data_IF_763510320111
#
_entry.id   IF_763510320111
#
_cell.length_a   1.000
_cell.length_b   1.000
_cell.length_c   1.000
_cell.angle_alpha   90.00
_cell.angle_beta   90.00
_cell.angle_gamma   90.00
#
_symmetry.space_group_name_H-M   'P 1'
#
loop_
_entity.id
_entity.type
_entity.pdbx_description
1 polymer ?
#
# COMPACT_ATOMS: atom_id res chain seq x y z
N UNK A 1 19.92 -21.10 6.32
CA UNK A 1 19.73 -19.74 4.89
C UNK A 1 19.36 -18.42 5.42
N UNK A 2 20.24 -17.62 5.14
CA UNK A 2 20.20 -15.93 5.70
C UNK A 2 19.57 -15.16 4.55
N UNK A 3 18.46 -14.61 5.15
CA UNK A 3 17.55 -13.74 3.89
C UNK A 3 17.55 -12.70 4.79
N UNK A 4 17.96 -11.33 4.06
CA UNK A 4 17.94 -9.81 4.63
C UNK A 4 16.55 -9.57 3.53
N UNK A 5 16.07 -8.60 4.45
CA UNK A 5 14.82 -7.64 3.43
C UNK A 5 15.27 -6.40 4.08
N UNK A 6 14.93 -5.49 2.37
CA UNK A 6 15.55 -3.99 2.65
C UNK A 6 14.51 -3.22 2.62
N UNK A 7 13.98 -2.67 3.77
CA UNK A 7 12.78 -1.62 3.89
C UNK A 7 11.73 -1.85 5.20
N UNK A 8 11.66 -1.08 5.41
CA UNK A 8 10.93 -1.91 6.97
C UNK A 8 9.32 -1.31 6.88
N UNK A 9 8.70 -0.88 5.68
CA UNK A 9 7.65 -0.53 5.11
C UNK A 9 6.79 -1.70 4.42
N UNK A 10 5.38 -1.33 4.30
CA UNK A 10 4.43 -2.77 3.76
C UNK A 10 4.89 -3.90 3.13
N UNK A 11 5.57 -3.23 2.44
CA UNK A 11 5.96 -4.27 1.29
C UNK A 11 7.46 -5.04 1.74
N UNK A 12 7.72 -4.41 2.58
CA UNK A 12 8.68 -5.01 3.23
C UNK A 12 8.35 -5.88 4.28
N UNK A 13 7.97 -5.34 4.96
CA UNK A 13 7.17 -6.37 6.54
C UNK A 13 6.03 -7.69 5.92
N UNK A 14 5.56 -7.28 4.77
CA UNK A 14 4.43 -8.56 3.92
C UNK A 14 5.37 -9.38 3.69
N UNK A 15 6.70 -8.93 2.49
CA UNK A 15 7.55 -9.67 2.34
C UNK A 15 7.94 -10.96 2.90
N UNK A 16 8.36 -10.59 4.41
CA UNK A 16 9.67 -10.79 5.62
C UNK A 16 8.77 -12.25 6.33
N UNK A 17 7.43 -11.20 6.63
CA UNK A 17 6.19 -12.51 7.50
C UNK A 17 6.36 -13.66 6.43
N UNK A 18 5.76 -13.74 5.19
CA UNK A 18 5.65 -14.68 4.17
C UNK A 18 6.89 -15.78 3.86
N UNK A 19 7.92 -15.34 3.73
CA UNK A 19 9.37 -15.92 3.50
C UNK A 19 9.54 -16.52 4.52
N UNK A 20 9.69 -16.04 5.80
CA UNK A 20 9.62 -16.62 7.14
C UNK A 20 8.21 -17.77 7.47
N UNK A 21 7.27 -17.68 7.28
CA UNK A 21 6.29 -18.56 7.83
C UNK A 21 6.31 -19.75 6.57
N UNK A 22 6.45 -19.61 5.60
CA UNK A 22 6.63 -20.54 4.67
C UNK A 22 7.98 -21.65 4.93
N UNK A 23 9.01 -20.79 4.98
CA UNK A 23 10.11 -21.69 5.60
C UNK A 23 10.35 -22.46 6.28
N UNK A 24 9.04 -22.13 7.45
CA UNK A 24 9.26 -22.44 8.53
C UNK A 24 8.38 -23.51 8.58
N UNK A 25 7.41 -23.78 8.04
CA UNK A 25 6.24 -24.32 7.76
C UNK A 25 6.86 -26.08 7.27
N UNK A 26 7.77 -25.24 6.23
CA UNK A 26 8.70 -26.82 5.66
C UNK A 26 9.75 -27.27 6.78
N UNK A 27 9.98 -26.40 7.69
CA UNK A 27 11.27 -27.17 8.70
C UNK A 27 12.80 -26.84 7.96
N UNK A 28 12.81 -25.72 7.07
CA UNK A 28 13.91 -25.02 6.77
C UNK A 28 14.45 -24.54 7.51
N UNK A 29 15.82 -24.46 7.86
CA UNK A 29 17.02 -23.55 8.88
C UNK A 29 16.36 -22.61 8.06
N UNK A 30 16.36 -21.47 8.99
CA UNK A 30 16.19 -19.96 8.16
C UNK A 30 16.55 -18.76 9.31
N UNK A 31 17.31 -17.81 9.29
CA UNK A 31 17.21 -16.70 9.76
C UNK A 31 16.85 -15.42 8.83
N UNK A 32 15.38 -14.86 9.07
CA UNK A 32 15.00 -13.55 7.58
C UNK A 32 15.02 -12.08 8.90
N UNK A 33 16.05 -11.20 8.70
CA UNK A 33 16.23 -10.13 9.16
C UNK A 33 15.48 -9.11 8.49
N UNK A 34 14.70 -7.66 8.67
CA UNK A 34 14.29 -6.96 8.12
C UNK A 34 15.60 -5.93 8.52
N UNK A 35 16.11 -5.16 7.60
CA UNK A 35 16.91 -4.22 7.79
C UNK A 35 16.18 -2.89 6.98
N UNK A 36 16.31 -1.91 8.04
CA UNK A 36 15.87 -0.26 7.63
C UNK A 36 15.96 0.74 8.23
N UNK A 37 16.50 1.67 7.61
CA UNK A 37 16.41 3.45 7.84
C UNK A 37 15.22 3.65 9.20
N UNK A 38 14.61 3.36 8.89
CA UNK A 38 12.56 4.29 9.74
C UNK A 38 12.09 2.56 9.34
N UNK A 39 11.03 2.52 10.78
CA UNK A 39 10.07 1.27 11.10
C UNK A 39 8.62 2.32 11.22
N UNK A 40 7.52 1.68 11.26
CA UNK A 40 6.34 2.38 11.60
C UNK A 40 6.94 2.83 13.04
N UNK A 41 6.33 4.01 13.54
CA UNK A 41 5.23 4.78 12.80
C UNK A 41 5.73 5.89 11.94
N UNK A 42 7.11 5.82 11.67
CA UNK A 42 8.24 6.46 10.49
C UNK A 42 8.16 6.26 8.95
N UNK A 43 7.05 5.34 8.42
CA UNK A 43 7.29 5.30 7.18
C UNK A 43 6.05 5.97 6.14
N UNK A 44 6.53 5.93 5.33
CA UNK A 44 5.04 6.54 3.80
C UNK A 44 4.11 5.64 4.29
N UNK A 45 4.41 3.96 4.78
CA UNK A 45 2.71 3.51 4.83
C UNK A 45 2.06 4.01 6.22
N UNK A 46 2.90 4.47 6.92
CA UNK A 46 1.99 5.12 8.04
C UNK A 46 0.81 6.06 7.74
N UNK A 47 1.39 6.77 6.88
CA UNK A 47 0.73 7.80 6.81
C UNK A 47 -0.62 7.91 5.17
N UNK A 48 -0.67 6.66 4.80
CA UNK A 48 -1.46 6.60 4.00
C UNK A 48 -3.03 6.36 4.49
N UNK A 49 -3.70 6.68 3.72
CA UNK A 49 -5.55 6.42 3.88
C UNK A 49 -5.81 5.41 3.95
N UNK A 50 -5.38 3.89 3.83
CA UNK A 50 -5.57 2.85 4.05
C UNK A 50 -6.86 2.06 3.45
N UNK A 51 -7.27 2.72 2.24
CA UNK A 51 -8.54 2.45 1.79
C UNK A 51 -8.41 1.06 0.70
N UNK A 52 -8.62 0.02 0.63
CA UNK A 52 -8.07 -0.91 -0.18
C UNK A 52 -9.13 -0.36 -1.96
N UNK A 53 -7.65 0.20 -2.40
CA UNK A 53 -8.11 0.36 -4.02
C UNK A 53 -7.02 0.97 -5.04
N UNK A 54 -6.36 0.01 -6.11
CA UNK A 54 -5.57 0.32 -6.87
C UNK A 54 -5.81 1.67 -7.22
N UNK A 55 -4.39 2.35 -7.17
CA UNK A 55 -4.35 3.31 -7.83
C UNK A 55 -3.00 4.13 -8.28
N UNK A 56 -2.40 5.18 -9.15
CA UNK A 56 -0.98 4.99 -9.27
C UNK A 56 0.01 3.82 -9.59
N UNK A 57 -0.28 2.93 -10.55
CA UNK A 57 0.34 2.01 -10.69
C UNK A 57 1.21 2.44 -12.09
N UNK A 58 1.18 3.29 -13.06
CA UNK A 58 1.99 3.43 -14.07
C UNK A 58 1.27 2.36 -15.36
N UNK A 59 2.46 1.65 -16.32
CA UNK A 59 2.17 0.79 -16.97
C UNK A 59 2.30 -0.48 -16.29
N UNK A 60 1.74 -1.13 -15.00
CA UNK A 60 1.98 -1.86 -14.39
C UNK A 60 1.07 -3.07 -15.13
N UNK A 61 1.49 -4.23 -15.68
CA UNK A 61 0.05 -4.99 -16.35
C UNK A 61 -1.15 -5.00 -15.55
N UNK A 62 -2.10 -4.62 -16.04
CA UNK A 62 -3.25 -5.05 -15.24
C UNK A 62 -3.72 -6.19 -14.48
N UNK A 63 -3.39 -7.23 -15.11
CA UNK A 63 -3.54 -8.75 -15.07
C UNK A 63 -2.60 -9.25 -13.12
N UNK A 64 -1.32 -8.48 -13.63
CA UNK A 64 -0.69 -8.90 -12.42
C UNK A 64 -1.29 -7.59 -10.64
N UNK A 65 -1.87 -6.60 -11.22
CA UNK A 65 -2.82 -5.62 -10.40
C UNK A 65 -3.75 -6.05 -9.64
N UNK A 66 -4.27 -6.61 -10.97
CA UNK A 66 -5.76 -7.59 -10.35
C UNK A 66 -5.24 -8.64 -9.69
N UNK A 67 -4.23 -9.79 -9.82
CA UNK A 67 -4.10 -10.39 -8.95
C UNK A 67 -3.83 -10.20 -7.85
N UNK A 68 -2.54 -9.35 -7.44
CA UNK A 68 -1.78 -9.10 -5.74
C UNK A 68 -3.30 -8.26 -5.69
N UNK A 69 -3.92 -7.40 -6.11
CA UNK A 69 -4.96 -6.89 -4.97
C UNK A 69 -6.18 -7.55 -4.34
N UNK A 70 -6.10 -9.22 -4.98
CA UNK A 70 -7.01 -10.05 -5.11
C UNK A 70 -6.44 -10.66 -3.60
N UNK A 71 -5.22 -11.02 -4.07
CA UNK A 71 -4.73 -11.73 -2.72
C UNK A 71 -4.79 -11.18 -1.72
N UNK A 72 -4.21 -9.84 -1.65
CA UNK A 72 -4.26 -8.45 -0.45
C UNK A 72 -5.48 -8.30 0.38
N UNK A 73 -6.97 -8.25 -0.82
CA UNK A 73 -8.31 -8.42 -0.04
C UNK A 73 -8.43 -9.64 0.46
N UNK A 74 -8.02 -11.12 -0.08
CA UNK A 74 -8.36 -12.42 0.37
C UNK A 74 -7.99 -12.10 2.01
N UNK A 75 -6.78 -11.68 2.08
CA UNK A 75 -5.93 -11.53 3.03
C UNK A 75 -6.59 -10.60 4.44
N UNK A 76 -6.72 -9.34 3.60
CA UNK A 76 -7.53 -8.67 4.64
C UNK A 76 -9.06 -9.00 5.37
N UNK A 77 -9.59 -10.10 4.56
CA UNK A 77 -11.08 -10.48 5.27
C UNK A 77 -10.31 -11.85 6.08
N UNK A 78 -9.21 -12.35 6.00
CA UNK A 78 -9.11 -13.55 7.27
C UNK A 78 -8.46 -12.46 8.35
N UNK A 79 -7.84 -10.91 8.30
CA UNK A 79 -8.03 -11.05 9.25
C UNK A 79 -9.34 -9.84 9.98
N UNK A 80 -10.17 -9.48 9.02
CA UNK A 80 -11.54 -8.71 9.51
C UNK A 80 -12.46 -10.11 10.46
N UNK A 81 -12.31 -11.21 9.70
CA UNK A 81 -13.12 -12.09 10.58
C UNK A 81 -12.16 -12.66 11.73
N UNK A 82 -10.63 -12.63 11.84
CA UNK A 82 -10.35 -12.86 13.63
C UNK A 82 -10.49 -11.87 14.97
N UNK A 83 -10.14 -12.05 16.00
CA UNK A 83 -10.27 -11.26 17.10
C UNK A 83 -9.18 -10.50 16.61
N UNK A 84 -8.24 -10.52 15.83
CA UNK A 84 -6.89 -9.14 15.20
C UNK A 84 -7.56 -7.91 14.91
N UNK A 85 -8.69 -7.78 13.84
CA UNK A 85 -9.49 -6.86 12.87
C UNK A 85 -9.24 -5.70 13.88
N UNK A 86 -9.39 -5.45 14.94
CA UNK A 86 -9.32 -4.12 15.89
C UNK A 86 -7.79 -4.13 16.21
N UNK A 87 -6.99 -4.84 16.48
CA UNK A 87 -5.49 -4.36 16.29
C UNK A 87 -4.61 -3.98 15.26
N UNK A 88 -4.95 -4.96 14.10
CA UNK A 88 -4.63 -4.58 12.72
C UNK A 88 -5.10 -3.44 11.77
N UNK A 89 -6.00 -2.79 12.51
CA UNK A 89 -6.52 -2.00 12.02
C UNK A 89 -7.27 -2.06 10.53
N UNK A 90 -8.59 -3.15 10.55
CA UNK A 90 -8.81 -3.49 9.50
C UNK A 90 -10.39 -3.50 9.83
N UNK A 91 -11.37 -2.71 8.77
CA UNK A 91 -12.79 -2.56 8.70
C UNK A 91 -13.15 -3.05 7.40
N UNK A 92 -14.05 -3.11 7.71
CA UNK A 92 -15.15 -4.04 6.01
C UNK A 92 -15.91 -2.62 5.96
N UNK A 93 -15.92 -1.68 4.94
CA UNK A 93 -16.87 -0.84 4.81
C UNK A 93 -17.57 0.07 3.58
N UNK A 94 -18.56 0.46 3.13
CA UNK A 94 -19.37 0.97 2.13
C UNK A 94 -18.34 2.03 1.73
N UNK A 95 -18.36 1.74 0.20
CA UNK A 95 -17.40 2.81 -0.49
C UNK A 95 -18.43 3.88 -1.55
N UNK A 96 -18.36 4.74 -1.74
CA UNK A 96 -19.20 5.80 -2.76
C UNK A 96 -18.08 6.60 -3.84
N UNK A 97 -17.87 6.18 -4.62
CA UNK A 97 -17.21 6.66 -5.82
C UNK A 97 -17.83 7.79 -6.81
N UNK A 98 -17.54 9.03 -7.30
CA UNK A 98 -18.58 10.03 -7.96
C UNK A 98 -17.70 10.56 -8.91
N UNK A 99 -18.20 10.64 -9.74
CA UNK A 99 -17.70 11.59 -10.50
C UNK A 99 -18.42 12.89 -11.64
N UNK A 100 -17.82 13.90 -12.00
CA UNK A 100 -18.37 14.90 -12.82
C UNK A 100 -18.13 14.90 -14.17
N UNK A 101 -17.68 13.51 -14.29
CA UNK A 101 -17.25 13.61 -16.05
C UNK A 101 -17.55 11.58 -16.23
N UNK A 102 -16.85 11.28 -17.17
CA UNK A 102 -17.53 9.88 -17.31
C UNK A 102 -16.16 8.79 -16.62
N UNK A 103 -17.02 7.98 -15.67
CA UNK A 103 -15.89 7.06 -15.36
C UNK A 103 -15.65 5.86 -16.53
N UNK A 104 -14.63 5.33 -16.00
CA UNK A 104 -13.77 4.46 -16.71
C UNK A 104 -14.75 3.04 -16.62
N UNK A 105 -14.96 2.89 -18.53
CA UNK A 105 -16.26 1.35 -18.20
C UNK A 105 -16.00 0.38 -17.67
N UNK A 106 -14.53 0.12 -17.43
CA UNK A 106 -14.23 -1.28 -17.00
C UNK A 106 -13.48 -1.07 -15.95
N UNK A 107 -13.83 -1.05 -14.83
CA UNK A 107 -13.36 -1.80 -13.68
C UNK A 107 -12.97 -2.71 -13.55
N UNK A 108 -11.79 -3.41 -13.52
CA UNK A 108 -10.82 -4.31 -13.74
C UNK A 108 -10.91 -5.11 -12.57
N UNK A 109 -10.99 -4.70 -11.43
CA UNK A 109 -10.99 -4.85 -9.65
C UNK A 109 -12.50 -4.99 -9.37
N UNK A 110 -13.57 -5.02 -10.13
CA UNK A 110 -14.91 -5.13 -9.80
C UNK A 110 -15.61 -6.50 -8.99
N UNK A 111 -14.93 -7.22 -9.34
CA UNK A 111 -15.17 -8.77 -9.22
C UNK A 111 -14.20 -9.49 -7.89
N UNK A 112 -13.26 -8.42 -7.57
CA UNK A 112 -12.36 -8.58 -6.06
C UNK A 112 -13.61 -8.07 -4.69
N UNK A 113 -14.35 -6.89 -4.60
CA UNK A 113 -14.29 -6.19 -3.95
C UNK A 113 -16.41 -6.59 -3.61
N UNK A 114 -17.02 -6.18 -2.68
CA UNK A 114 -18.10 -7.02 -2.80
C UNK A 114 -19.31 -5.71 -3.08
N UNK A 115 -20.29 -6.26 -4.05
CA UNK A 115 -21.40 -5.51 -4.37
C UNK A 115 -21.59 -4.37 -5.28
N UNK A 116 -20.48 -4.61 -6.03
CA UNK A 116 -19.83 -3.23 -7.13
C UNK A 116 -20.82 -3.24 -8.33
N UNK A 117 -21.62 -1.94 -8.40
CA UNK A 117 -22.80 -1.60 -8.72
C UNK A 117 -23.25 -0.20 -9.18
N UNK A 118 -23.36 0.42 -10.29
CA UNK A 118 -23.43 1.82 -10.63
C UNK A 118 -24.60 2.18 -9.84
N UNK A 119 -24.54 3.96 -9.69
CA UNK A 119 -25.55 4.55 -9.04
C UNK A 119 -26.63 4.56 -10.24
N UNK A 120 -27.68 4.79 -9.57
CA UNK A 120 -29.36 5.02 -10.21
C UNK A 120 -29.25 6.52 -10.63
N UNK A 121 -29.79 6.79 -11.31
CA UNK A 121 -30.53 8.31 -11.60
C UNK A 121 -30.71 8.81 -10.04
N UNK A 122 -31.42 8.14 -9.45
CA UNK A 122 -32.58 8.90 -8.46
C UNK A 122 -30.93 8.88 -7.23
N UNK A 123 -30.36 8.13 -7.30
CA UNK A 123 -29.60 7.85 -6.25
C UNK A 123 -28.25 9.28 -6.33
N UNK A 124 -28.17 9.10 -7.91
CA UNK A 124 -27.53 10.76 -8.31
C UNK A 124 -28.18 11.99 -7.68
N UNK A 125 -29.18 12.15 -8.05
CA UNK A 125 -30.01 12.89 -8.17
C UNK A 125 -30.04 13.51 -6.68
N UNK A 126 -29.87 12.43 -5.44
CA UNK A 126 -30.00 12.63 -4.09
C UNK A 126 -28.85 13.27 -3.79
N UNK A 127 -27.89 12.47 -4.47
CA UNK A 127 -26.25 13.24 -3.80
C UNK A 127 -26.04 14.46 -4.46
N UNK A 128 -27.04 14.96 -5.34
CA UNK A 128 -26.58 16.50 -6.08
C UNK A 128 -27.52 17.19 -5.93
N UNK A 129 -28.44 17.19 -4.66
CA UNK A 129 -29.00 18.41 -4.13
C UNK A 129 -28.15 19.23 -3.74
N UNK A 130 -28.56 20.61 -3.72
CA UNK A 130 -27.75 21.50 -3.21
C UNK A 130 -26.65 21.93 -4.39
N UNK A 131 -25.68 21.00 -5.09
CA UNK A 131 -24.45 20.80 -5.88
C UNK A 131 -24.73 22.28 -6.78
N UNK A 132 -23.86 22.44 -7.14
CA UNK A 132 -23.16 23.55 -8.13
C UNK A 132 -22.98 22.67 -9.76
N UNK A 133 -22.03 21.90 -9.22
CA UNK A 133 -21.19 20.86 -10.47
C UNK A 133 -22.07 19.32 -9.74
N UNK A 134 -22.34 19.05 -10.87
CA UNK A 134 -23.55 17.88 -10.69
C UNK A 134 -22.46 16.73 -11.37
N UNK A 135 -22.76 15.58 -10.41
CA UNK A 135 -22.07 14.39 -10.42
C UNK A 135 -22.99 13.43 -11.65
N UNK A 136 -21.99 12.96 -12.81
CA UNK A 136 -22.74 12.21 -13.76
C UNK A 136 -22.95 11.18 -13.66
N UNK A 137 -21.82 10.62 -13.29
CA UNK A 137 -21.61 9.27 -12.54
C UNK A 137 -21.18 8.70 -11.19
N UNK A 138 -21.42 7.14 -11.08
CA UNK A 138 -21.06 7.08 -9.98
C UNK A 138 -21.39 5.54 -9.29
N UNK A 139 -20.55 4.89 -8.20
CA UNK A 139 -20.59 3.25 -8.13
C UNK A 139 -20.49 3.39 -6.59
N UNK A 140 -20.74 2.09 -6.21
CA UNK A 140 -21.36 1.73 -4.89
C UNK A 140 -20.92 0.27 -5.03
N UNK A 141 -19.52 0.12 -3.66
CA UNK A 141 -18.97 -0.99 -3.32
C UNK A 141 -19.20 -1.07 -1.46
N UNK A 142 -18.17 -2.33 -1.48
CA UNK A 142 -17.94 -3.10 0.18
C UNK A 142 -16.30 -2.83 -0.06
N UNK A 143 -15.51 -2.43 0.32
CA UNK A 143 -14.53 -3.24 0.28
C UNK A 143 -13.76 -2.68 2.17
N UNK A 144 -12.76 -3.42 2.18
CA UNK A 144 -11.63 -3.33 3.47
C UNK A 144 -10.81 -1.85 3.38
N UNK A 145 -11.02 -0.94 4.65
CA UNK A 145 -9.77 -0.19 4.81
C UNK A 145 -9.04 -0.80 6.08
N UNK A 146 -7.46 -0.76 5.63
CA UNK A 146 -6.58 -1.24 7.15
C UNK A 146 -5.88 -0.15 6.99
N UNK A 147 -5.64 0.15 8.25
CA UNK A 147 -4.88 1.21 8.52
C UNK A 147 -3.48 1.01 8.69
N UNK A 148 -2.42 1.20 8.50
CA UNK A 148 -0.94 1.19 7.94
C UNK A 148 -0.42 1.38 9.65
N UNK A 149 -1.05 2.23 10.19
CA UNK A 149 -0.53 2.84 11.33
C UNK A 149 -0.59 1.49 11.87
N UNK A 150 -1.62 1.08 12.57
CA UNK A 150 -2.20 -0.53 12.74
C UNK A 150 -1.44 -1.75 12.12
N UNK A 151 -1.78 -2.24 10.95
CA UNK A 151 -1.24 -3.09 9.90
C UNK A 151 0.05 -3.39 9.90
N UNK A 152 0.98 -2.47 10.29
CA UNK A 152 2.50 -2.39 10.16
C UNK A 152 2.56 -3.20 11.65
N UNK A 153 2.51 -2.32 12.45
CA UNK A 153 3.10 -2.64 14.19
C UNK A 153 2.20 -4.50 13.99
N UNK A 154 0.93 -4.24 13.54
CA UNK A 154 0.87 -5.83 13.90
C UNK A 154 1.17 -6.82 12.80
N UNK A 155 1.82 -7.10 12.00
CA UNK A 155 2.69 -7.21 11.14
C UNK A 155 3.99 -8.07 11.45
N UNK A 156 4.48 -6.47 12.17
CA UNK A 156 6.16 -6.83 12.51
C UNK A 156 5.82 -7.74 14.10
N UNK A 157 5.48 -7.13 14.74
CA UNK A 157 4.44 -8.27 15.76
C UNK A 157 4.14 -9.87 15.81
N UNK A 158 4.27 -9.71 14.31
CA UNK A 158 3.16 -11.38 14.02
C UNK A 158 4.97 -11.78 13.40
N UNK A 159 5.59 -10.75 13.17
CA UNK A 159 7.22 -11.40 12.49
C UNK A 159 7.93 -11.58 13.39
N UNK A 160 8.13 -10.76 14.51
CA UNK A 160 9.37 -10.72 15.58
C UNK A 160 8.97 -12.34 16.16
N UNK A 161 7.71 -12.30 16.62
CA UNK A 161 6.59 -13.76 17.38
C UNK A 161 7.45 -15.31 16.54
N UNK A 162 7.45 -15.20 15.31
CA UNK A 162 7.94 -16.10 14.70
C UNK A 162 9.34 -16.41 14.62
N UNK A 163 10.47 -15.49 15.11
CA UNK A 163 11.60 -14.98 15.54
C UNK A 163 12.32 -14.39 14.35
N UNK A 164 11.61 -13.81 13.60
CA UNK A 164 12.09 -13.24 12.82
C UNK A 164 12.91 -11.75 13.69
N UNK A 165 13.69 -10.97 12.33
CA UNK A 165 14.88 -9.81 13.63
C UNK A 165 14.67 -8.82 12.74
N UNK A 166 14.42 -7.83 13.54
CA UNK A 166 14.00 -6.39 13.07
C UNK A 166 15.49 -6.03 13.51
N UNK A 167 16.50 -4.70 12.48
CA UNK A 167 17.66 -4.02 12.83
C UNK A 167 17.75 -2.84 12.00
N UNK A 168 17.27 -1.94 12.94
CA UNK A 168 17.60 -0.24 12.56
C UNK A 168 19.12 -0.14 11.46
N UNK A 169 19.27 -0.17 10.20
CA UNK A 169 20.02 0.19 9.70
C UNK A 169 20.02 0.39 8.45
N UNK A 170 20.69 1.88 8.00
CA UNK A 170 20.18 2.24 6.34
C UNK A 170 21.77 1.41 5.71
N UNK A 171 20.74 1.37 4.53
CA UNK A 171 21.75 0.69 3.59
C UNK A 171 21.68 2.05 2.28
N UNK A 172 22.67 2.02 2.26
CA UNK A 172 23.36 3.14 1.40
C UNK A 172 23.43 2.97 -0.18
N UNK A 173 23.76 1.47 -0.65
CA UNK A 173 24.57 1.07 -1.69
C UNK A 173 23.91 -0.45 -1.69
N UNK A 174 22.86 -0.98 -2.20
CA UNK A 174 22.61 -2.43 -2.38
C UNK A 174 23.69 -2.86 -3.18
N UNK A 175 24.67 -2.75 -4.12
CA UNK A 175 25.92 -3.66 -4.56
C UNK A 175 27.04 -3.82 -3.50
N UNK A 176 27.18 -3.07 -2.55
CA UNK A 176 28.23 -3.01 -1.87
C UNK A 176 27.51 -3.91 -0.59
N UNK A 177 26.14 -3.88 -0.35
CA UNK A 177 25.91 -4.83 0.45
C UNK A 177 25.81 -6.50 0.33
N UNK A 178 25.04 -6.39 -1.04
CA UNK A 178 25.65 -7.62 -1.91
C UNK A 178 26.48 -8.11 -1.57
N UNK A 179 27.63 -7.85 -1.94
CA UNK A 179 29.39 -7.93 -1.92
C UNK A 179 29.73 -8.54 -0.61
N UNK A 180 29.55 -7.81 0.22
CA UNK A 180 30.37 -7.26 1.54
C UNK A 180 29.25 -8.36 3.00
N UNK A 181 28.02 -8.40 2.36
CA UNK A 181 26.92 -9.46 4.18
C UNK A 181 27.77 -11.19 3.50
N UNK A 182 26.89 -11.59 4.46
CA UNK A 182 26.90 -13.05 4.40
C UNK A 182 25.58 -13.21 4.15
N UNK A 183 24.29 -12.88 3.97
CA UNK A 183 23.25 -12.85 3.06
C UNK A 183 23.20 -13.91 2.33
N UNK A 184 22.39 -15.17 2.27
CA UNK A 184 22.21 -16.01 1.31
C UNK A 184 21.55 -15.36 -0.08
N UNK A 185 20.30 -14.63 0.29
CA UNK A 185 19.20 -14.21 -0.56
C UNK A 185 18.90 -12.44 0.27
N UNK A 186 18.47 -11.25 -1.03
CA UNK A 186 18.49 -10.16 -0.52
C UNK A 186 17.09 -10.30 -1.09
N UNK A 187 16.09 -9.12 -0.42
CA UNK A 187 14.59 -8.34 -0.71
C UNK A 187 15.06 -7.24 -0.99
N UNK A 188 14.68 -6.80 -1.73
CA UNK A 188 14.96 -5.17 -1.93
C UNK A 188 13.62 -4.50 -2.10
N UNK A 189 13.11 -3.65 -0.88
CA UNK A 189 11.77 -3.34 -0.71
C UNK A 189 11.93 -2.04 -0.45
N UNK A 190 13.05 -1.14 -0.82
CA UNK A 190 13.17 -0.02 -0.59
C UNK A 190 12.64 1.23 -0.72
N UNK A 191 11.96 0.90 -1.77
CA UNK A 191 10.28 2.03 -1.90
C UNK A 191 11.49 3.47 -2.93
N UNK A 192 10.76 4.21 -2.57
CA UNK A 192 11.83 5.48 -3.21
C UNK A 192 13.25 5.17 -2.96
N UNK A 193 13.58 4.75 -1.71
CA UNK A 193 15.18 4.63 -1.44
C UNK A 193 15.81 3.88 -2.70
N UNK A 194 14.95 3.06 -3.17
CA UNK A 194 15.56 2.40 -4.94
C UNK A 194 16.23 3.56 -5.48
N UNK A 195 15.73 4.87 -5.73
CA UNK A 195 16.42 5.70 -6.52
C UNK A 195 17.71 5.94 -6.34
N UNK A 196 18.48 6.12 -5.05
CA UNK A 196 19.66 5.82 -4.52
C UNK A 196 20.53 4.88 -4.53
N UNK A 197 19.63 3.66 -4.09
CA UNK A 197 20.86 2.42 -3.28
C UNK A 197 20.49 2.06 -4.36
N UNK A 198 20.08 1.29 -5.63
CA UNK A 198 19.95 1.03 -6.66
C UNK A 198 20.02 1.97 -8.41
N UNK A 199 20.34 3.03 -7.81
CA UNK A 199 20.13 3.59 -8.95
C UNK A 199 19.40 3.57 -10.36
N UNK A 200 18.14 3.02 -9.50
CA UNK A 200 17.05 3.38 -10.61
C UNK A 200 16.56 4.94 -10.93
N UNK A 201 16.60 5.07 -12.17
CA UNK A 201 16.31 6.91 -12.43
C UNK A 201 14.91 7.00 -13.15
N UNK A 202 14.27 5.34 -13.07
CA UNK A 202 12.74 5.53 -12.95
C UNK A 202 11.65 6.21 -11.58
N UNK A 203 12.40 5.57 -10.65
CA UNK A 203 11.97 6.42 -9.66
C UNK A 203 11.90 7.73 -9.26
N UNK A 204 10.36 8.33 -8.77
CA UNK A 204 10.08 8.95 -8.74
C UNK A 204 9.16 9.66 -7.56
N UNK A 205 9.21 10.67 -6.87
CA UNK A 205 8.31 11.48 -5.82
C UNK A 205 7.32 11.49 -6.02
N UNK A 206 6.28 11.43 -5.63
CA UNK A 206 4.81 11.18 -5.37
C UNK A 206 4.34 12.12 -4.51
N UNK A 207 4.22 13.81 -4.29
CA UNK A 207 3.65 13.83 -2.96
C UNK A 207 2.49 13.74 -2.74
N UNK A 208 2.01 13.73 -1.45
CA UNK A 208 0.41 13.59 -0.83
C UNK A 208 0.12 13.99 0.29
N UNK A 209 -0.61 15.20 0.37
CA UNK A 209 -0.97 15.76 1.83
C UNK A 209 -2.21 15.08 2.24
N UNK A 210 -2.55 15.02 2.94
CA UNK A 210 -3.88 14.90 3.94
C UNK A 210 -3.73 15.38 5.42
N UNK A 211 -5.14 15.60 6.06
CA UNK A 211 -5.90 16.07 7.17
C UNK A 211 -6.25 15.21 7.69
N UNK A 212 -6.54 14.61 8.65
CA UNK A 212 -7.11 14.09 9.77
C UNK A 212 -8.26 14.26 11.02
N UNK A 213 -8.89 14.02 10.84
CA UNK A 213 -10.42 14.34 11.80
C UNK A 213 -11.24 13.55 12.57
N UNK A 214 -11.61 14.14 13.97
CA UNK A 214 -12.19 13.77 14.28
C UNK A 214 -14.04 13.37 13.64
N UNK A 215 -14.18 12.51 13.56
CA UNK A 215 -15.50 12.50 12.68
C UNK A 215 -16.15 10.73 12.69
N UNK A 216 -16.00 10.59 13.66
CA UNK A 216 -16.52 8.77 14.15
C UNK A 216 -17.98 8.02 13.58
N UNK A 217 -18.86 9.27 13.46
CA UNK A 217 -20.15 9.22 12.66
C UNK A 217 -19.69 9.11 11.62
N UNK A 218 -19.33 9.13 10.76
CA UNK A 218 -18.85 8.61 9.40
C UNK A 218 -18.58 7.14 9.15
N UNK A 219 -18.87 6.40 8.48
CA UNK A 219 -18.76 5.04 8.08
C UNK A 219 -18.70 4.59 6.64
N UNK A 220 -18.91 5.34 6.01
CA UNK A 220 -19.03 5.48 4.25
C UNK A 220 -17.60 5.73 3.96
N UNK A 221 -16.81 5.70 3.15
CA UNK A 221 -15.96 5.84 2.22
C UNK A 221 -16.34 7.28 0.79
N UNK A 222 -16.41 8.59 0.72
CA UNK A 222 -16.55 9.07 -0.38
C UNK A 222 -15.52 9.62 -1.28
N UNK A 223 -15.71 9.18 -2.49
CA UNK A 223 -14.26 9.47 -3.26
C UNK A 223 -14.94 10.06 -4.52
N UNK A 224 -15.19 11.64 -4.47
CA UNK A 224 -14.56 12.36 -5.59
C UNK A 224 -13.87 12.39 -6.32
N UNK A 225 -13.63 11.83 -7.63
CA UNK A 225 -12.63 11.94 -9.07
C UNK A 225 -12.74 12.77 -9.91
N UNK A 226 -13.83 14.08 -9.46
CA UNK A 226 -13.78 14.94 -10.78
C UNK A 226 -12.45 15.96 -10.70
N UNK A 227 -11.99 16.90 -11.64
CA UNK A 227 -10.69 17.00 -12.01
C UNK A 227 -10.08 17.68 -10.91
N UNK A 228 -11.12 18.42 -9.16
CA UNK A 228 -10.69 18.70 -8.08
C UNK A 228 -10.69 17.99 -7.00
N UNK A 229 -11.02 16.53 -7.15
CA UNK A 229 -11.48 15.43 -6.83
C UNK A 229 -10.78 15.69 -5.33
N UNK A 230 -11.18 15.21 -3.76
CA UNK A 230 -11.49 14.84 -2.74
C UNK A 230 -12.12 13.59 -2.34
N UNK A 231 -11.47 12.93 -1.39
CA UNK A 231 -11.54 11.26 -0.59
C UNK A 231 -11.60 11.94 0.79
N UNK A 232 -12.73 11.14 1.65
CA UNK A 232 -13.42 11.08 2.95
C UNK A 232 -13.14 10.01 3.28
N UNK A 233 -12.40 9.20 3.88
CA UNK A 233 -11.64 7.85 4.11
C UNK A 233 -11.77 7.14 5.54
N UNK A 234 -13.15 7.28 6.37
CA UNK A 234 -12.81 6.67 7.37
C UNK A 234 -11.98 5.61 8.07
N UNK A 235 -11.48 5.97 9.03
CA UNK A 235 -10.68 4.49 10.05
C UNK A 235 -11.07 4.51 11.13
N UNK A 236 -10.63 3.33 11.66
CA UNK A 236 -11.00 2.80 12.85
C UNK A 236 -11.09 4.15 14.23
N UNK A 237 -10.10 5.20 14.27
CA UNK A 237 -10.20 6.00 15.34
C UNK A 237 -10.43 7.55 14.73
N UNK A 238 -10.20 7.62 13.35
CA UNK A 238 -10.08 9.20 12.95
C UNK A 238 -10.24 8.75 11.50
N UNK A 239 -10.97 9.99 10.74
CA UNK A 239 -11.26 10.26 9.13
C UNK A 239 -9.96 11.03 8.51
N UNK A 240 -9.70 10.32 7.24
CA UNK A 240 -8.81 11.39 6.47
C UNK A 240 -9.44 11.63 5.59
N UNK A 241 -8.99 13.06 5.41
CA UNK A 241 -9.49 13.86 4.54
C UNK A 241 -8.19 13.82 3.52
N UNK A 242 -8.80 14.03 2.76
CA UNK A 242 -7.80 13.95 1.33
C UNK A 242 -8.07 14.45 -0.18
N UNK A 243 -7.16 14.57 -0.96
CA UNK A 243 -5.60 14.71 -0.80
C UNK A 243 -5.35 15.14 -1.87
N UNK A 244 -3.83 15.38 -2.29
CA UNK A 244 -3.12 16.33 -3.59
C UNK A 244 -2.16 14.83 -3.92
N UNK A 245 -2.30 15.18 -5.47
CA UNK A 245 -1.39 13.78 -5.94
C UNK A 245 -0.33 15.21 -6.63
N UNK A 246 0.70 14.91 -6.05
CA UNK A 246 2.03 16.51 -6.68
C UNK A 246 3.23 15.58 -7.16
N UNK A 247 3.24 15.07 -8.75
CA UNK A 247 4.50 14.34 -8.86
C UNK A 247 5.96 15.63 -9.20
N UNK A 248 6.90 14.41 -8.93
CA UNK A 248 8.26 15.33 -8.57
C UNK A 248 8.29 16.47 -7.44
N UNK A 249 7.40 16.32 -6.65
CA UNK A 249 7.36 17.28 -5.43
C UNK A 249 8.01 16.08 -4.45
N UNK A 250 9.33 16.49 -3.59
CA UNK A 250 9.70 16.03 -2.78
C UNK A 250 9.61 16.92 -1.23
N UNK A 251 8.84 17.95 -1.37
CA UNK A 251 8.73 18.88 -0.80
C UNK A 251 7.71 17.61 1.34
N UNK A 252 8.47 17.20 2.38
CA UNK A 252 7.95 16.38 3.39
C UNK A 252 7.12 18.05 4.17
N UNK A 253 6.82 19.38 4.22
CA UNK A 253 6.56 19.70 4.72
C UNK A 253 4.94 20.48 4.52
N UNK A 254 4.23 20.20 5.40
CA UNK A 254 2.69 20.73 5.13
C UNK A 254 2.59 22.04 4.36
N UNK A 255 1.82 22.13 3.25
CA UNK A 255 1.22 23.30 2.30
C UNK A 255 0.03 24.10 2.73
N UNK A 256 -0.30 24.97 3.66
CA UNK A 256 -1.54 26.19 4.05
C UNK A 256 -2.42 26.04 2.67
N UNK A 257 -1.87 26.11 1.37
CA UNK A 257 -2.67 25.88 -0.02
C UNK A 257 -3.35 24.48 0.07
N UNK A 258 -3.06 23.34 -0.11
CA UNK A 258 -3.17 22.04 0.18
C UNK A 258 -3.85 21.91 1.01
N UNK A 259 -3.65 22.31 2.31
CA UNK A 259 -4.85 21.93 3.27
C UNK A 259 -5.89 22.85 3.32
N UNK A 260 -5.74 23.71 2.96
CA UNK A 260 -7.38 24.43 2.25
C UNK A 260 -7.65 24.02 1.16
N UNK A 261 -7.67 23.45 0.37
CA UNK A 261 -7.75 22.34 -0.99
C UNK A 261 -8.72 21.22 -0.27
N UNK A 262 -8.23 20.67 0.01
CA UNK A 262 -8.55 19.45 1.01
C UNK A 262 -9.66 19.54 1.71
N UNK A 263 -9.44 20.51 3.22
CA UNK A 263 -10.09 20.58 3.46
C UNK A 263 -11.48 21.55 3.43
N UNK A 264 -11.84 22.04 2.70
CA UNK A 264 -12.65 22.91 2.09
C UNK A 264 -13.44 22.19 1.29
N UNK A 265 -12.57 21.11 0.15
CA UNK A 265 -13.54 20.14 -0.89
C UNK A 265 -14.15 19.44 -0.07
N UNK A 266 -13.70 18.50 0.91
CA UNK A 266 -14.31 17.48 2.02
C UNK A 266 -15.70 18.10 2.60
N UNK A 267 -15.40 19.28 3.08
CA UNK A 267 -16.64 20.08 3.45
C UNK A 267 -17.74 20.14 1.84
N UNK A 268 -17.37 20.52 1.28
CA UNK A 268 -17.95 20.47 -0.18
C UNK A 268 -18.76 19.53 -0.50
N UNK A 269 -18.57 18.15 0.07
CA UNK A 269 -18.96 17.00 -0.29
C UNK A 269 -19.68 16.69 0.97
N UNK A 270 -18.95 17.03 2.29
CA UNK A 270 -19.77 16.63 3.54
C UNK A 270 -19.52 17.81 4.62
N UNK A 271 -20.86 18.81 4.42
CA UNK A 271 -21.01 19.86 5.18
C UNK A 271 -20.34 20.08 6.76
N UNK A 272 -21.05 19.21 7.47
CA UNK A 272 -20.70 18.26 8.76
C UNK A 272 -19.26 17.98 9.26
N UNK A 273 -18.51 18.26 8.17
CA UNK A 273 -17.20 18.25 8.50
C UNK A 273 -16.62 19.51 9.25
N UNK A 274 -17.96 20.59 8.92
CA UNK A 274 -17.42 22.10 8.98
C UNK A 274 -16.98 22.27 11.51
N UNK A 275 -17.30 20.89 11.50
CA UNK A 275 -17.73 20.48 12.85
C UNK A 275 -16.22 19.43 13.53
N UNK A 276 -15.88 18.96 12.94
CA UNK A 276 -14.99 18.09 13.14
C UNK A 276 -13.79 18.26 13.42
N UNK A 277 -13.62 17.88 14.74
CA UNK A 277 -12.18 18.71 15.40
C UNK A 277 -10.87 17.78 14.53
N UNK A 278 -10.08 18.82 14.38
CA UNK A 278 -8.91 18.83 13.20
C UNK A 278 -8.04 17.74 14.73
N UNK A 279 -7.16 16.75 13.97
CA UNK A 279 -5.89 16.36 14.46
C UNK A 279 -5.03 16.73 14.38
N UNK A 280 -4.52 16.07 13.15
CA UNK A 280 -3.03 16.63 12.45
C UNK A 280 -3.16 16.59 10.78
N UNK A 281 -1.77 17.11 10.22
CA UNK A 281 -1.89 17.08 9.14
C UNK A 281 -0.46 16.05 8.63
N UNK A 282 -0.60 15.32 7.43
CA UNK A 282 0.28 14.57 7.07
C UNK A 282 0.86 14.91 5.63
N UNK A 283 2.13 14.48 5.37
CA UNK A 283 2.46 14.91 4.12
C UNK A 283 4.10 13.44 4.11
N UNK A 284 3.21 12.80 3.06
CA UNK A 284 4.62 11.90 2.66
C UNK A 284 4.75 12.04 1.02
N UNK A 285 5.97 10.84 0.46
CA UNK A 285 6.56 10.76 -0.70
C UNK A 285 6.18 9.34 -1.36
N UNK A 286 4.99 9.20 -2.48
CA UNK A 286 4.68 7.54 -2.43
C UNK A 286 6.00 7.48 -3.30
N UNK A 287 6.06 5.79 -3.77
CA UNK A 287 7.12 5.92 -4.57
C UNK A 287 6.93 5.51 -5.91
N UNK A 288 6.55 6.57 -6.72
CA UNK A 288 6.10 6.81 -8.33
C UNK A 288 7.22 5.84 -9.13
N UNK A 289 6.81 5.19 -9.89
CA UNK A 289 7.88 4.92 -11.17
C UNK A 289 6.92 4.20 -12.43
N UNK A 290 7.58 3.78 -13.66
CA UNK A 290 6.62 4.24 -14.69
C UNK A 290 5.84 2.62 -15.24
N UNK A 291 6.46 1.43 -13.80
CA UNK A 291 5.78 0.93 -13.73
C UNK A 291 6.83 -0.06 -12.08
N UNK A 292 5.87 -0.62 -11.47
CA UNK A 292 6.26 -1.65 -10.32
C UNK A 292 7.31 -2.47 -10.79
N UNK A 293 8.27 -2.52 -10.16
CA UNK A 293 9.54 -3.37 -10.35
C UNK A 293 9.37 -4.45 -9.52
N UNK A 294 9.16 -5.16 -9.65
CA UNK A 294 9.19 -6.91 -8.74
C UNK A 294 9.54 -8.06 -9.73
N UNK A 295 10.62 -8.27 -9.42
CA UNK A 295 11.51 -9.60 -10.16
C UNK A 295 13.26 -9.90 -9.81
N UNK A 296 13.59 -11.32 -10.08
CA UNK A 296 14.86 -11.35 -9.75
C UNK A 296 15.45 -11.03 -10.51
N UNK A 297 17.01 -10.45 -9.70
CA UNK A 297 18.52 -10.40 -10.65
C UNK A 297 18.96 -11.88 -11.28
N UNK A 298 18.86 -11.69 -12.58
CA UNK A 298 19.90 -12.80 -13.06
C UNK A 298 21.74 -13.00 -12.88
N UNK A 299 21.91 -13.95 -12.54
CA UNK A 299 23.41 -14.50 -12.96
C UNK A 299 24.34 -13.63 -12.06
N UNK A 300 23.29 -13.39 -10.22
CA UNK A 300 24.10 -12.84 -9.53
C UNK A 300 24.99 -14.16 -8.26
N UNK A 301 25.43 -14.09 -7.63
CA UNK A 301 26.23 -15.46 -6.69
C UNK A 301 25.20 -15.10 -5.36
N UNK A 302 24.79 -13.91 -4.94
CA UNK A 302 23.46 -14.38 -4.26
C UNK A 302 22.17 -14.39 -4.55
N UNK A 303 20.84 -14.48 -4.56
CA UNK A 303 19.73 -14.24 -5.06
C UNK A 303 19.04 -12.79 -4.54
N UNK A 304 18.56 -12.14 -5.60
CA UNK A 304 18.24 -10.83 -5.36
C UNK A 304 16.62 -10.85 -5.76
N UNK A 305 15.82 -10.09 -5.39
CA UNK A 305 14.94 -10.14 -5.84
C UNK A 305 14.41 -8.09 -5.29
N UNK A 306 13.76 -7.56 -6.36
CA UNK A 306 13.25 -6.44 -6.04
C UNK A 306 11.57 -6.52 -5.89
N UNK A 307 11.26 -5.88 -5.49
CA UNK A 307 10.03 -5.27 -4.61
C UNK A 307 9.70 -4.08 -4.76
N UNK A 308 9.81 -2.61 -5.27
CA UNK A 308 9.06 -1.26 -5.12
C UNK A 308 8.86 -0.49 -6.14
N UNK A 309 8.11 0.89 -6.51
CA UNK A 309 7.51 1.60 -7.34
C UNK A 309 6.44 1.25 -7.27
N UNK A 310 5.30 1.03 -5.79
CA UNK A 310 4.06 0.95 -6.21
C UNK A 310 3.07 2.12 -5.68
N UNK A 311 3.71 3.19 -6.37
CA UNK A 311 2.88 4.69 -6.23
C UNK A 311 1.87 4.58 -5.27
N UNK A 312 0.82 4.65 -5.59
CA UNK A 312 0.10 4.45 -4.73
C UNK A 312 -0.68 3.66 -3.79
N UNK A 313 -0.18 2.95 -4.50
CA UNK A 313 -0.77 1.25 -4.20
C UNK A 313 -0.21 0.26 -2.92
N UNK A 314 0.78 0.76 -2.65
CA UNK A 314 1.78 -0.05 -1.65
C UNK A 314 1.26 -0.84 -0.81
N UNK A 315 -0.30 -0.12 -0.20
CA UNK A 315 -0.86 -1.14 0.98
C UNK A 315 -1.62 -2.23 0.12
N UNK A 316 -2.72 -1.55 -0.59
CA UNK A 316 -3.26 -2.61 -1.69
C UNK A 316 -2.67 -3.34 -2.30
N UNK A 317 -1.65 -3.29 -2.35
CA UNK A 317 -0.77 -4.90 -2.78
C UNK A 317 -0.04 -5.57 -2.07
N UNK A 318 0.44 -5.27 -1.41
CA UNK A 318 1.62 -5.45 -0.39
C UNK A 318 1.45 -6.90 -0.35
N UNK A 319 0.72 -7.29 0.14
CA UNK A 319 0.21 -8.91 0.51
C UNK A 319 0.50 -10.01 -0.86
N UNK A 320 -0.07 -9.10 -1.06
CA UNK A 320 0.04 -10.44 -2.94
C UNK A 320 1.27 -10.34 -3.71
N UNK A 321 2.17 -8.87 -3.76
CA UNK A 321 3.48 -8.83 -4.30
C UNK A 321 4.47 -9.74 -3.25
N UNK A 322 4.02 -9.69 -1.63
CA UNK A 322 4.86 -10.54 -0.79
C UNK A 322 4.92 -12.20 -1.67
N UNK A 323 3.78 -12.31 -2.55
CA UNK A 323 3.22 -14.15 -2.38
C UNK A 323 4.38 -14.09 -3.99
N UNK A 324 4.36 -13.28 -4.93
CA UNK A 324 4.81 -13.18 -5.45
C UNK A 324 6.61 -13.27 -5.38
N UNK A 325 7.15 -12.29 -4.48
CA UNK A 325 8.41 -12.20 -4.03
C UNK A 325 8.74 -14.02 -3.47
N UNK A 326 7.60 -14.40 -2.61
CA UNK A 326 8.17 -15.92 -2.00
C UNK A 326 8.12 -16.96 -3.53
N UNK A 327 7.92 -16.75 -4.44
CA UNK A 327 7.47 -17.54 -4.88
C UNK A 327 8.77 -17.24 -5.76
N UNK A 328 9.44 -16.02 -6.57
CA UNK A 328 10.71 -15.78 -7.09
C UNK A 328 11.89 -16.28 -6.27
N UNK A 329 11.84 -16.30 -5.03
CA UNK A 329 12.78 -17.14 -4.19
C UNK A 329 12.59 -18.67 -4.48
N UNK A 330 11.57 -19.28 -3.78
CA UNK A 330 11.50 -20.60 -3.99
C UNK A 330 11.87 -21.01 -5.84
N UNK A 331 11.69 -20.35 -6.67
CA UNK A 331 12.36 -20.74 -7.95
C UNK A 331 13.69 -20.30 -8.16
N UNK A 332 14.13 -19.69 -7.29
CA UNK A 332 15.75 -19.09 -7.71
C UNK A 332 16.57 -20.26 -6.61
N UNK A 333 15.48 -20.73 -5.53
CA UNK A 333 16.24 -21.46 -5.02
C UNK A 333 16.40 -23.14 -5.65
N UNK A 334 15.43 -23.24 -6.07
CA UNK A 334 15.60 -24.97 -7.07
C UNK A 334 16.00 -24.90 -8.16
N UNK A 335 16.26 -23.42 -8.82
CA UNK A 335 17.51 -23.92 -9.63
C UNK A 335 18.95 -23.75 -9.24
N UNK A 336 18.93 -23.23 -7.76
CA UNK A 336 20.66 -23.63 -7.69
C UNK A 336 20.85 -25.00 -6.95
N UNK A 337 20.02 -26.09 -6.85
CA UNK A 337 19.89 -27.18 -6.38
C UNK A 337 21.39 -27.90 -7.16
N UNK A 338 21.58 -28.42 -6.87
CA UNK A 338 22.46 -29.28 -7.89
C UNK A 338 21.87 -29.78 -8.57
N UNK A 339 21.56 -30.24 -9.73
CA UNK A 339 20.82 -31.79 -10.69
C UNK A 339 20.98 -33.26 -10.01
N UNK A 340 20.46 -33.51 -8.91
CA UNK A 340 20.81 -34.98 -8.67
C UNK A 340 20.97 -35.95 -10.08
N UNK A 341 22.20 -36.08 -10.09
CA UNK A 341 22.64 -36.92 -11.52
C UNK A 341 22.13 -38.14 -11.19
N UNK A 342 21.26 -38.71 -12.41
CA UNK A 342 20.68 -39.40 -12.49
C UNK A 342 22.06 -40.71 -12.70
N UNK A 343 22.43 -41.26 -12.28
CA UNK A 343 23.49 -42.41 -12.49
C UNK A 343 22.61 -43.78 -12.51
#
# INVERSE_FOLDING_TARGET
MRIAVIGGGVNGICSAVQILEYLKSIGAPVEVTVLSEAFSPNTTGDGSAGLWGPFLLGGTPTARVHRWSKHMHDFLEQIWLSEDAGEAGVCLIPCLRVTTTKMENDVFWKDIVYGCRQLTQNQLDALNIGRTKKFTEGMHFITYTSEPIKLLPYLMKRFEANGGKIVQQKIVNLEDFITNSDYDAIINCTGLGSRECVRDNGMFPIRGQVSRVKANWLYCALLDESDDGNYIIPNCDTVVLGGTHQENDNNTKVCSNDKAFIVNGCRKILPGLEHAQHLYDWVGLRPGREALRLEAEKGGKKIVIHNYGHGGSGVTLAWGCAEDVLQLLKNELQARQPVKSKL
#
